data_IF_011789879731
#
_entry.id   IF_011789879731
#
_cell.length_a   1.000
_cell.length_b   1.000
_cell.length_c   1.000
_cell.angle_alpha   90.00
_cell.angle_beta   90.00
_cell.angle_gamma   90.00
#
_symmetry.space_group_name_H-M   'P 1'
#
loop_
_entity.id
_entity.type
_entity.pdbx_description
1 polymer ?
#
# COMPACT_ATOMS: atom_id res chain seq x y z
N UNK A 1 -26.98 -4.46 3.57
CA UNK A 1 -26.62 -2.91 3.06
C UNK A 1 -27.40 -1.85 3.71
N UNK A 2 -28.27 -2.21 4.22
CA UNK A 2 -29.26 -0.71 4.92
C UNK A 2 -28.11 -0.05 6.17
N UNK A 3 -27.52 -1.13 6.67
CA UNK A 3 -26.75 -0.65 7.99
C UNK A 3 -25.63 0.01 7.47
N UNK A 4 -24.62 -0.62 6.51
CA UNK A 4 -23.40 -0.11 6.16
C UNK A 4 -23.83 1.00 5.28
N UNK A 5 -25.19 1.67 4.49
CA UNK A 5 -25.10 2.73 4.22
C UNK A 5 -25.49 3.80 5.05
N UNK A 6 -26.03 3.45 6.05
CA UNK A 6 -25.90 4.81 7.70
C UNK A 6 -24.62 4.64 7.63
N UNK A 7 -23.85 3.35 7.78
CA UNK A 7 -21.79 3.50 8.27
C UNK A 7 -21.16 4.88 7.39
N UNK A 8 -21.86 4.47 5.75
CA UNK A 8 -21.43 5.71 5.18
C UNK A 8 -21.43 7.14 5.20
N UNK A 9 -22.78 6.90 5.93
CA UNK A 9 -23.49 8.43 5.74
C UNK A 9 -22.92 9.07 7.34
N UNK A 10 -22.14 8.16 7.70
CA UNK A 10 -21.46 8.80 9.27
C UNK A 10 -19.99 8.85 8.71
N UNK A 11 -19.86 9.18 7.09
CA UNK A 11 -18.78 9.26 7.18
C UNK A 11 -17.69 8.00 6.66
N UNK A 12 -17.87 6.79 6.84
CA UNK A 12 -17.14 5.64 6.76
C UNK A 12 -16.76 5.24 5.48
N UNK A 13 -15.63 5.87 4.61
CA UNK A 13 -15.55 5.79 3.31
C UNK A 13 -14.54 4.49 2.81
N UNK A 14 -15.08 3.24 3.83
CA UNK A 14 -14.40 2.00 3.45
C UNK A 14 -16.07 1.18 3.11
N UNK A 15 -17.34 1.30 3.91
CA UNK A 15 -18.16 1.20 3.79
C UNK A 15 -19.49 0.94 2.25
N UNK A 16 -19.23 -0.25 2.19
CA UNK A 16 -19.83 -0.78 1.04
C UNK A 16 -21.34 -0.35 0.75
N UNK A 17 -21.28 -0.01 -0.97
CA UNK A 17 -22.73 0.80 -0.86
C UNK A 17 -23.61 -0.32 -1.19
N UNK A 18 -25.35 0.50 -1.36
CA UNK A 18 -26.20 -0.02 -1.26
C UNK A 18 -26.05 -0.31 -2.81
N UNK A 19 -25.85 -1.93 -3.52
CA UNK A 19 -26.34 -2.46 -4.53
C UNK A 19 -27.99 -2.69 -4.97
N UNK A 20 -28.48 -2.44 -5.52
CA UNK A 20 -30.03 -3.08 -5.78
C UNK A 20 -29.89 -3.81 -6.88
N UNK A 21 -29.27 -3.80 -7.69
CA UNK A 21 -29.23 -4.69 -8.67
C UNK A 21 -28.46 -5.85 -8.09
N UNK A 22 -27.46 -6.11 -7.05
CA UNK A 22 -27.45 -7.13 -6.67
C UNK A 22 -27.99 -8.13 -5.49
N UNK A 23 -29.11 -6.87 -5.12
CA UNK A 23 -29.95 -7.32 -4.25
C UNK A 23 -31.33 -8.10 -5.01
N UNK A 24 -32.03 -7.30 -6.23
CA UNK A 24 -32.22 -7.59 -7.01
C UNK A 24 -31.82 -9.40 -7.59
N UNK A 25 -30.77 -9.49 -7.92
CA UNK A 25 -30.12 -10.65 -8.71
C UNK A 25 -30.37 -11.78 -7.30
N UNK A 26 -29.96 -11.19 -6.07
CA UNK A 26 -30.69 -12.81 -4.97
C UNK A 26 -31.67 -12.87 -4.52
N UNK A 27 -32.61 -11.83 -4.92
CA UNK A 27 -34.19 -12.26 -4.76
C UNK A 27 -34.86 -13.02 -5.84
N UNK A 28 -34.18 -13.25 -6.92
CA UNK A 28 -34.36 -14.01 -8.19
C UNK A 28 -33.93 -15.72 -7.80
N UNK A 29 -33.14 -15.87 -6.55
CA UNK A 29 -32.61 -16.88 -6.37
C UNK A 29 -31.66 -17.26 -6.11
N UNK A 30 -30.47 -16.99 -5.60
CA UNK A 30 -29.52 -17.47 -5.58
C UNK A 30 -29.07 -18.79 -4.71
N UNK A 31 -28.95 -19.71 -5.52
CA UNK A 31 -28.76 -21.56 -4.55
C UNK A 31 -27.65 -21.15 -3.50
N UNK A 32 -27.71 -22.43 -2.39
CA UNK A 32 -26.75 -22.13 -1.49
C UNK A 32 -25.14 -22.31 -2.12
N UNK A 33 -24.47 -20.82 -1.75
CA UNK A 33 -23.23 -20.99 -2.23
C UNK A 33 -22.51 -20.48 -1.69
N UNK A 34 -21.05 -20.71 -1.68
CA UNK A 34 -19.83 -20.37 -1.01
C UNK A 34 -18.52 -19.86 -1.67
N UNK A 35 -18.37 -18.27 -0.92
CA UNK A 35 -17.12 -17.68 -2.18
C UNK A 35 -16.18 -18.49 -1.24
N UNK A 36 -14.85 -18.10 -1.62
CA UNK A 36 -13.70 -18.05 -1.74
C UNK A 36 -12.95 -17.21 -2.09
N UNK A 37 -11.67 -16.55 -1.20
CA UNK A 37 -10.95 -15.55 -2.01
C UNK A 37 -9.73 -15.65 -0.93
N UNK A 38 -8.39 -16.16 -2.04
CA UNK A 38 -7.03 -15.84 -1.23
C UNK A 38 -5.88 -14.51 -2.12
N UNK A 39 -5.37 -14.21 -0.95
CA UNK A 39 -4.55 -12.96 -1.45
C UNK A 39 -3.26 -14.17 -2.02
N UNK A 40 -3.46 -13.99 -3.37
CA UNK A 40 -1.59 -14.56 -3.85
C UNK A 40 -0.65 -13.63 -3.60
N UNK A 41 -0.68 -12.69 -3.46
CA UNK A 41 0.75 -12.05 -2.69
C UNK A 41 1.42 -12.42 -1.65
N UNK A 42 0.53 -11.86 -0.89
CA UNK A 42 -0.06 -12.76 0.71
C UNK A 42 0.78 -13.97 0.96
N UNK A 43 0.38 -14.95 -0.18
CA UNK A 43 0.58 -16.23 -0.29
C UNK A 43 2.54 -16.79 -0.46
N UNK A 44 2.59 -16.00 -1.75
CA UNK A 44 3.78 -15.72 -1.99
C UNK A 44 4.86 -15.49 -1.24
N UNK A 45 4.46 -14.08 -0.52
CA UNK A 45 5.31 -13.74 0.66
C UNK A 45 5.64 -14.81 1.90
N UNK A 46 4.63 -15.49 2.36
CA UNK A 46 4.71 -16.86 3.20
C UNK A 46 6.19 -17.70 2.63
N UNK A 47 5.62 -17.91 1.07
CA UNK A 47 6.70 -18.68 0.64
C UNK A 47 8.16 -18.40 0.46
N UNK A 48 8.28 -17.02 0.07
CA UNK A 48 9.60 -16.76 -0.10
C UNK A 48 9.99 -16.00 1.19
N UNK A 49 9.84 -16.25 2.59
CA UNK A 49 10.11 -15.36 3.73
C UNK A 49 10.24 -14.29 3.66
N UNK A 50 9.46 -13.15 2.70
CA UNK A 50 9.38 -12.19 2.86
C UNK A 50 8.77 -11.21 3.35
N UNK A 51 9.10 -10.64 3.98
CA UNK A 51 8.16 -9.52 4.93
C UNK A 51 7.80 -8.21 4.66
N UNK A 52 8.13 -7.83 3.15
CA UNK A 52 7.61 -6.79 2.69
C UNK A 52 7.10 -7.22 0.88
N UNK A 53 5.79 -6.98 0.78
CA UNK A 53 4.94 -7.02 -0.71
C UNK A 53 5.43 -6.78 -2.12
N UNK A 54 6.49 -5.85 -1.71
CA UNK A 54 7.29 -5.11 -2.74
C UNK A 54 8.49 -6.60 -3.29
N UNK A 55 8.64 -7.53 -2.40
CA UNK A 55 9.54 -8.24 -2.75
C UNK A 55 8.69 -9.46 -3.78
N UNK A 56 7.71 -9.97 -3.76
CA UNK A 56 6.86 -10.43 -4.22
C UNK A 56 5.95 -10.08 -5.78
N UNK A 57 6.34 -8.34 -5.68
CA UNK A 57 5.61 -7.97 -7.15
C UNK A 57 6.95 -7.55 -8.05
N UNK A 58 7.00 -7.75 -9.32
CA UNK A 58 7.55 -7.73 -10.39
C UNK A 58 8.04 -6.14 -10.83
N UNK A 59 7.01 -5.33 -10.77
CA UNK A 59 6.56 -3.86 -10.80
C UNK A 59 6.38 -3.56 -9.22
N UNK A 60 6.54 -2.94 -8.22
CA UNK A 60 5.87 -2.22 -7.16
C UNK A 60 5.55 -0.95 -7.34
N UNK A 61 4.28 -0.67 -7.08
CA UNK A 61 4.18 0.72 -6.65
C UNK A 61 5.16 1.40 -5.84
N UNK A 62 5.94 2.35 -6.33
CA UNK A 62 7.14 3.63 -6.29
C UNK A 62 6.41 4.80 -6.00
N UNK A 63 6.81 5.42 -4.97
CA UNK A 63 6.52 7.33 -5.27
C UNK A 63 7.40 7.63 -6.33
N UNK A 64 7.13 8.12 -6.98
CA UNK A 64 8.04 8.72 -8.35
C UNK A 64 9.38 9.32 -7.35
N UNK A 65 10.13 9.76 -7.39
CA UNK A 65 11.07 10.37 -7.75
C UNK A 65 11.16 12.23 -7.59
N UNK A 66 11.26 12.51 -6.24
CA UNK A 66 11.53 14.31 -6.53
C UNK A 66 12.27 14.66 -6.72
N UNK A 67 12.70 15.16 -8.39
CA UNK A 67 14.00 15.79 -9.36
C UNK A 67 14.59 16.66 -8.38
N UNK A 68 14.15 17.66 -6.88
CA UNK A 68 14.98 18.51 -6.56
C UNK A 68 15.76 17.60 -5.17
N UNK A 69 15.64 16.33 -4.91
CA UNK A 69 16.36 16.02 -3.68
C UNK A 69 18.20 15.77 -4.16
N UNK A 70 18.44 15.82 -4.94
CA UNK A 70 20.15 15.58 -5.43
C UNK A 70 21.14 17.09 -5.25
N UNK A 71 20.27 18.28 -4.56
CA UNK A 71 21.35 19.02 -4.58
C UNK A 71 21.78 20.03 -3.15
N UNK A 72 21.80 19.44 -2.29
CA UNK A 72 22.12 19.51 -1.02
C UNK A 72 23.21 18.65 -0.53
N UNK A 73 23.60 17.32 -0.24
CA UNK A 73 24.69 17.05 -0.18
C UNK A 73 25.89 17.02 -0.89
N UNK A 74 26.46 18.42 -0.79
CA UNK A 74 28.04 18.32 -1.68
C UNK A 74 28.48 19.66 -1.20
N UNK A 75 28.87 19.90 0.07
CA UNK A 75 29.62 20.80 0.58
C UNK A 75 29.83 20.13 2.30
N UNK A 76 31.74 20.15 2.06
CA UNK A 76 32.34 19.64 3.76
C UNK A 76 32.35 18.39 4.09
N UNK A 77 33.77 18.04 3.29
CA UNK A 77 34.47 17.48 4.64
C UNK A 77 35.82 17.45 3.30
N UNK A 78 36.91 18.39 4.53
CA UNK A 78 37.80 18.77 3.65
C UNK A 78 38.63 18.26 5.23
N UNK A 79 40.22 16.96 5.20
CA UNK A 79 40.52 16.39 5.83
C UNK A 79 41.82 17.62 7.08
N UNK A 80 41.96 17.24 8.06
CA UNK A 80 42.53 17.59 8.67
C UNK A 80 43.54 16.71 8.72
N UNK A 81 44.92 17.45 8.10
CA UNK A 81 46.32 16.93 8.15
C UNK A 81 47.32 18.43 8.69
N UNK A 82 47.82 17.68 9.80
CA UNK A 82 48.92 18.04 10.78
C UNK A 82 50.70 19.31 10.33
N UNK A 83 50.44 19.87 11.29
CA UNK A 83 52.07 20.27 11.75
C UNK A 83 52.51 22.04 11.66
N UNK A 84 53.27 22.13 12.49
CA UNK A 84 54.28 23.04 12.73
C UNK A 84 53.53 24.53 12.63
N UNK A 85 54.00 25.08 13.54
CA UNK A 85 54.85 26.01 14.61
C UNK A 85 55.07 27.32 13.69
N UNK A 86 55.66 28.31 15.10
CA UNK A 86 56.09 29.38 14.96
C UNK A 86 55.70 30.85 14.20
N UNK A 87 54.84 31.84 15.04
CA UNK A 87 55.56 32.95 15.72
C UNK A 87 54.78 33.34 16.66
#
# INVERSE_FOLDING_TARGET
>A
FEQQAKDKAAGDDEAQLVDENFCTSLEYGLPPTAGWGLGVDRLTMFLTDSNNIKEVLLFPAMKPDDPNKNKETGEEQKPAENSSSDK
#
